data_IF_079860157368
#
_entry.id   IF_079860157368
#
_cell.length_a   1.000
_cell.length_b   1.000
_cell.length_c   1.000
_cell.angle_alpha   90.00
_cell.angle_beta   90.00
_cell.angle_gamma   90.00
#
_symmetry.space_group_name_H-M   'P 1'
#
loop_
_entity.id
_entity.type
_entity.pdbx_description
1 polymer ?
#
# COMPACT_ATOMS: atom_id res chain seq x y z
N UNK A 1 11.06 -12.62 -7.40
CA UNK A 1 12.23 -12.04 -6.02
C UNK A 1 11.36 -10.68 -5.97
N UNK A 2 11.49 -10.50 -4.42
CA UNK A 2 11.16 -9.25 -4.05
C UNK A 2 11.45 -9.02 -2.82
N UNK A 3 11.39 -7.31 -2.76
CA UNK A 3 12.11 -6.97 -0.94
C UNK A 3 10.90 -7.34 -0.06
N UNK A 4 11.21 -7.47 1.18
CA UNK A 4 10.56 -7.20 2.07
C UNK A 4 10.73 -6.75 3.16
N UNK A 5 9.99 -5.29 3.73
CA UNK A 5 10.40 -5.13 5.21
C UNK A 5 9.44 -5.43 6.52
N UNK A 6 10.25 -5.82 7.41
CA UNK A 6 9.63 -6.45 8.42
C UNK A 6 9.88 -6.06 9.96
N UNK A 7 8.74 -6.15 10.66
CA UNK A 7 9.20 -5.73 12.17
C UNK A 7 8.76 -7.44 12.78
N UNK A 8 10.24 -7.78 13.32
CA UNK A 8 10.07 -9.09 13.99
C UNK A 8 9.85 -10.37 12.42
N UNK A 9 8.77 -10.98 12.75
CA UNK A 9 7.91 -11.71 11.53
C UNK A 9 6.79 -11.06 10.75
N UNK A 10 5.74 -9.95 10.95
CA UNK A 10 5.36 -9.40 10.36
C UNK A 10 6.00 -8.30 9.41
N UNK A 11 5.33 -8.94 8.12
CA UNK A 11 5.81 -7.71 6.90
C UNK A 11 4.61 -6.70 7.10
N UNK A 12 5.32 -5.57 7.05
CA UNK A 12 4.84 -4.39 6.60
C UNK A 12 4.31 -3.90 5.11
N UNK A 13 5.86 -3.83 4.46
CA UNK A 13 5.72 -3.83 2.98
C UNK A 13 6.15 -4.91 2.42
N UNK A 14 6.05 -4.81 0.98
CA UNK A 14 6.69 -5.82 0.08
C UNK A 14 6.26 -5.04 -1.48
N UNK A 15 7.25 -5.23 -2.01
CA UNK A 15 7.60 -4.52 -3.68
C UNK A 15 7.83 -6.03 -4.07
N UNK A 16 7.55 -6.46 -5.43
CA UNK A 16 7.92 -7.34 -5.98
C UNK A 16 7.23 -7.32 -7.27
N UNK A 17 8.27 -7.63 -8.05
CA UNK A 17 7.68 -7.40 -9.65
C UNK A 17 7.09 -8.82 -9.87
N UNK A 18 5.77 -8.20 -10.32
CA UNK A 18 4.72 -9.22 -10.58
C UNK A 18 4.97 -9.81 -11.74
N UNK A 19 5.02 -10.74 -12.15
CA UNK A 19 4.92 -11.96 -13.70
C UNK A 19 3.74 -12.63 -13.76
N UNK A 20 2.47 -12.40 -14.73
CA UNK A 20 1.51 -12.57 -14.68
C UNK A 20 1.65 -14.26 -14.60
N UNK A 21 1.82 -15.02 -15.45
CA UNK A 21 2.54 -16.14 -15.10
C UNK A 21 2.71 -16.98 -14.08
N UNK A 22 2.99 -16.09 -13.50
CA UNK A 22 3.96 -16.87 -12.02
C UNK A 22 3.21 -16.38 -10.74
N UNK A 23 2.50 -15.27 -11.13
CA UNK A 23 1.73 -14.24 -9.59
C UNK A 23 0.29 -14.00 -10.40
N UNK A 24 -0.60 -14.99 -10.69
CA UNK A 24 -1.63 -14.92 -11.07
C UNK A 24 -3.04 -14.18 -10.27
N UNK A 25 -2.27 -14.07 -8.49
CA UNK A 25 -3.10 -13.29 -7.63
C UNK A 25 -3.22 -11.75 -7.49
N UNK A 26 -1.68 -11.53 -8.18
CA UNK A 26 -1.30 -9.92 -8.02
C UNK A 26 -1.89 -9.66 -9.37
N UNK A 27 -1.78 -10.11 -10.38
CA UNK A 27 -1.75 -9.75 -11.92
C UNK A 27 -3.43 -9.50 -11.92
N UNK A 28 -4.29 -10.37 -11.82
CA UNK A 28 -6.12 -10.38 -11.56
C UNK A 28 -6.19 -8.97 -10.45
N UNK A 29 -5.56 -9.28 -9.46
CA UNK A 29 -6.02 -8.14 -8.72
C UNK A 29 -5.70 -6.32 -8.89
N UNK A 30 -4.30 -6.49 -9.74
CA UNK A 30 -4.22 -5.44 -10.42
C UNK A 30 -4.60 -4.97 -11.82
N UNK A 31 -5.45 -6.15 -12.24
CA UNK A 31 -6.19 -5.95 -13.98
C UNK A 31 -4.81 -5.92 -14.89
N UNK A 32 -3.84 -6.29 -14.62
CA UNK A 32 -2.85 -6.57 -15.61
C UNK A 32 -2.33 -8.01 -16.26
N UNK A 33 -2.01 -8.21 -17.77
CA UNK A 33 -1.76 -9.16 -18.38
C UNK A 33 -0.40 -8.77 -18.70
N UNK A 34 0.90 -8.09 -18.51
CA UNK A 34 1.63 -7.20 -18.15
C UNK A 34 2.63 -7.55 -17.23
N UNK A 35 3.94 -7.97 -16.86
CA UNK A 35 4.49 -7.77 -16.12
C UNK A 35 4.82 -6.26 -15.20
N UNK A 36 4.03 -6.41 -14.39
CA UNK A 36 4.57 -4.83 -13.38
C UNK A 36 4.95 -4.59 -11.92
N UNK A 37 4.88 -3.90 -11.36
CA UNK A 37 5.94 -3.80 -10.22
C UNK A 37 4.87 -2.86 -8.93
N UNK A 38 4.71 -4.19 -8.27
CA UNK A 38 3.64 -4.21 -7.06
C UNK A 38 4.28 -3.46 -5.80
N UNK A 39 3.98 -2.45 -4.99
CA UNK A 39 3.83 -2.42 -3.40
C UNK A 39 2.76 -3.22 -3.05
N UNK A 40 3.21 -3.73 -1.69
CA UNK A 40 1.83 -4.13 -0.66
C UNK A 40 2.09 -3.58 0.23
N UNK A 41 1.41 -3.27 1.52
CA UNK A 41 1.49 -2.71 2.36
C UNK A 41 0.03 -2.73 3.15
N UNK A 42 0.17 -2.56 4.63
CA UNK A 42 -0.83 -2.72 5.24
C UNK A 42 -1.80 -1.46 5.76
N UNK A 43 -3.24 -1.32 6.09
CA UNK A 43 -3.61 -0.42 6.29
C UNK A 43 -5.15 -1.07 7.09
N UNK A 44 -5.34 0.33 8.07
CA UNK A 44 -6.50 -0.53 8.77
C UNK A 44 -8.02 -0.34 7.50
N UNK A 45 -8.96 -1.60 8.55
CA UNK A 45 -9.96 -1.54 7.34
C UNK A 45 -10.96 -0.41 7.40
N UNK A 46 -11.13 0.33 7.87
CA UNK A 46 -12.26 1.94 7.62
C UNK A 46 -11.19 2.80 6.91
N UNK A 47 -10.00 2.50 6.50
CA UNK A 47 -8.96 3.79 5.06
C UNK A 47 -8.55 2.58 3.78
N UNK A 48 -8.96 1.21 4.16
CA UNK A 48 -8.87 0.09 3.03
C UNK A 48 -9.88 1.09 1.73
N UNK A 49 -11.36 1.21 2.14
CA UNK A 49 -12.39 1.61 1.47
C UNK A 49 -11.98 3.02 0.84
N UNK A 50 -11.06 3.83 1.64
CA UNK A 50 -11.71 4.87 0.82
C UNK A 50 -9.96 5.02 0.19
N UNK A 51 -9.16 4.07 0.04
CA UNK A 51 -7.58 4.18 -0.60
C UNK A 51 -8.65 3.43 -2.49
N UNK A 52 -9.46 2.54 -1.92
CA UNK A 52 -9.62 1.60 -2.95
C UNK A 52 -10.83 2.35 -4.00
N UNK A 53 -11.70 3.48 -3.14
CA UNK A 53 -12.19 4.62 -3.61
C UNK A 53 -11.59 5.34 -4.88
N UNK A 54 -10.44 6.12 -4.48
CA UNK A 54 -9.23 6.24 -5.38
C UNK A 54 -9.09 5.70 -6.45
N UNK A 55 -9.45 4.20 -6.67
CA UNK A 55 -9.01 3.78 -7.97
C UNK A 55 -7.51 3.24 -8.15
N UNK A 56 -7.46 2.90 -9.33
CA UNK A 56 -5.90 3.31 -9.75
C UNK A 56 -4.65 3.88 -9.08
N UNK A 57 -3.51 3.83 -8.35
CA UNK A 57 -3.27 2.47 -8.42
C UNK A 57 -3.42 1.84 -7.52
N UNK A 58 -4.71 1.77 -6.74
CA UNK A 58 -4.99 0.93 -5.51
C UNK A 58 -5.72 -0.38 -5.89
N UNK A 59 -5.46 -1.53 -5.04
CA UNK A 59 -5.87 -2.82 -5.42
C UNK A 59 -6.36 -3.32 -4.21
N UNK A 60 -7.40 -4.63 -4.51
CA UNK A 60 -7.46 -5.19 -2.94
C UNK A 60 -6.61 -6.76 -3.09
N UNK A 61 -5.47 -7.23 -2.66
CA UNK A 61 -5.68 -8.42 -2.70
C UNK A 61 -6.82 -9.62 -2.15
N UNK A 62 -6.90 -10.86 -2.70
CA UNK A 62 -7.67 -11.60 -1.92
C UNK A 62 -6.91 -12.23 -0.86
N UNK A 63 -5.97 -12.02 -0.36
CA UNK A 63 -5.71 -12.42 0.76
C UNK A 63 -5.20 -11.16 2.12
N UNK A 64 -5.73 -11.44 3.27
CA UNK A 64 -4.84 -10.42 4.31
C UNK A 64 -6.21 -9.24 3.92
N UNK A 65 -6.68 -9.28 5.53
CA UNK A 65 -7.98 -8.54 5.54
C UNK A 65 -7.46 -7.08 5.44
N UNK A 66 -6.34 -6.29 6.13
CA UNK A 66 -5.55 -5.37 6.25
C UNK A 66 -4.49 -5.33 5.01
N UNK A 67 -4.71 -6.23 4.13
CA UNK A 67 -3.63 -5.63 3.16
C UNK A 67 -3.82 -5.00 1.56
N UNK A 68 -3.81 -4.00 1.23
CA UNK A 68 -3.51 -2.98 0.14
C UNK A 68 -2.73 -3.16 -0.56
N UNK A 69 -2.70 -3.34 -2.04
CA UNK A 69 -1.79 -3.42 -3.12
C UNK A 69 -1.72 -1.83 -3.66
N UNK A 70 -0.83 -1.65 -4.39
CA UNK A 70 -0.42 -0.36 -5.07
C UNK A 70 0.32 -0.72 -6.45
N UNK A 71 -0.02 -0.49 -7.69
CA UNK A 71 1.23 -0.54 -9.19
C UNK A 71 1.63 0.68 -8.53
N UNK A 72 3.22 0.26 -9.30
CA UNK A 72 4.34 1.28 -9.15
C UNK A 72 4.53 1.45 -10.29
N UNK A 73 4.02 2.70 -11.37
CA UNK A 73 4.50 3.30 -12.54
C UNK A 73 5.64 4.44 -12.33
N UNK A 74 5.60 4.96 -13.59
CA UNK A 74 5.92 6.28 -13.74
C UNK A 74 5.44 7.83 -12.82
N UNK A 75 3.57 7.46 -12.96
CA UNK A 75 3.22 8.40 -12.06
C UNK A 75 3.42 8.85 -10.32
N UNK A 76 3.64 7.60 -9.80
CA UNK A 76 4.00 7.25 -8.06
C UNK A 76 4.53 9.00 -7.67
N UNK A 77 3.71 9.14 -6.68
CA UNK A 77 4.13 9.85 -5.78
C UNK A 77 4.71 8.94 -4.50
N UNK A 78 5.94 9.24 -4.39
CA UNK A 78 6.85 8.97 -3.51
C UNK A 78 6.66 9.18 -2.21
N UNK A 79 6.17 10.48 -1.93
CA UNK A 79 5.64 11.31 -0.75
C UNK A 79 4.33 10.62 0.00
N UNK A 80 3.52 10.62 -0.79
CA UNK A 80 2.41 9.50 -0.83
C UNK A 80 2.36 7.96 0.17
N UNK A 81 3.67 7.61 -1.20
CA UNK A 81 4.60 6.03 -0.41
C UNK A 81 4.46 5.72 0.75
N UNK A 82 5.77 7.08 0.81
CA UNK A 82 6.61 7.62 2.47
C UNK A 82 5.38 7.53 3.38
N UNK A 83 4.34 8.06 3.20
CA UNK A 83 2.88 7.79 4.50
C UNK A 83 2.26 7.10 4.92
N UNK A 84 1.65 5.70 3.28
CA UNK A 84 1.40 4.98 3.38
C UNK A 84 2.36 3.79 3.99
N UNK A 85 3.63 3.97 3.73
CA UNK A 85 4.72 2.82 4.11
C UNK A 85 4.53 3.23 6.07
N UNK A 86 4.59 4.74 6.46
CA UNK A 86 4.47 5.27 7.66
C UNK A 86 3.25 4.33 8.39
N UNK A 87 2.27 4.75 7.76
CA UNK A 87 1.23 4.39 8.60
C UNK A 87 0.94 2.72 8.38
N UNK A 88 1.40 2.12 7.57
CA UNK A 88 1.87 0.58 7.19
C UNK A 88 2.99 0.14 8.45
N UNK A 89 3.85 0.93 8.92
CA UNK A 89 4.61 0.68 9.85
C UNK A 89 4.01 0.32 11.13
N UNK A 90 3.38 1.64 11.32
CA UNK A 90 2.74 1.92 12.57
C UNK A 90 1.50 1.05 13.42
N UNK A 91 1.05 0.45 12.45
CA UNK A 91 -0.27 -0.56 11.98
C UNK A 91 0.19 -1.71 12.69
N UNK A 92 1.62 -2.44 12.34
CA UNK A 92 2.53 -3.73 12.99
C UNK A 92 3.10 -3.19 14.03
N UNK A 93 4.17 -2.17 13.90
CA UNK A 93 4.89 -2.10 15.15
C UNK A 93 4.55 -1.73 16.39
N UNK A 94 5.60 -2.45 17.31
CA UNK A 94 4.71 -2.42 18.91
C UNK A 94 5.14 -0.49 19.19
N UNK A 95 4.39 -0.37 20.29
CA UNK A 95 3.79 1.11 20.73
C UNK A 95 4.70 1.88 20.46
N UNK A 96 5.98 1.03 21.29
CA UNK A 96 7.16 1.79 22.21
C UNK A 96 7.73 2.43 20.74
N UNK A 97 7.75 1.60 19.49
CA UNK A 97 7.91 1.98 18.03
C UNK A 97 7.33 2.78 17.65
N UNK A 98 6.29 2.31 17.26
CA UNK A 98 5.25 3.43 16.53
C UNK A 98 5.68 4.72 17.43
N UNK A 99 5.63 5.06 18.58
CA UNK A 99 5.99 6.00 19.28
C UNK A 99 7.23 7.12 18.75
N UNK A 100 8.16 6.48 18.22
CA UNK A 100 9.20 7.04 17.69
C UNK A 100 9.38 7.67 15.96
N UNK A 101 8.10 7.22 15.55
CA UNK A 101 8.01 7.79 14.04
C UNK A 101 7.49 8.82 14.42
N UNK A 102 7.88 9.73 13.23
CA UNK A 102 6.84 11.36 13.00
C UNK A 102 5.86 10.66 11.89
N UNK A 103 4.70 11.03 12.69
CA UNK A 103 3.72 11.15 11.69
C UNK A 103 3.27 12.49 10.67
N UNK A 104 3.44 12.11 9.20
CA UNK A 104 3.07 12.99 8.54
C UNK A 104 1.39 13.37 8.78
N UNK A 105 1.16 14.54 9.27
CA UNK A 105 0.21 15.45 9.48
C UNK A 105 -0.95 15.29 8.57
N UNK A 106 -2.04 14.40 8.78
CA UNK A 106 -3.25 14.69 7.76
C UNK A 106 -2.83 15.47 6.67
N UNK A 107 -3.26 15.45 5.43
CA UNK A 107 -3.23 16.04 4.31
C UNK A 107 -4.63 16.84 4.95
N UNK A 108 -4.33 18.48 4.82
CA UNK A 108 -5.88 19.33 4.77
C UNK A 108 -6.84 18.62 4.13
N UNK A 109 -8.40 18.56 4.49
CA UNK A 109 -9.45 18.22 3.69
C UNK A 109 -9.24 18.75 2.32
N UNK A 110 -8.95 17.87 1.44
CA UNK A 110 -9.73 18.65 -0.28
C UNK A 110 -10.46 19.59 0.12
N UNK A 111 -10.19 20.42 -0.65
CA UNK A 111 -11.55 21.93 -0.84
C UNK A 111 -12.69 21.07 -1.55
N UNK A 112 -13.75 21.27 -1.70
CA UNK A 112 -15.00 20.79 -2.21
C UNK A 112 -14.43 21.51 -3.64
N UNK A 113 -14.36 21.19 -5.20
CA UNK A 113 -14.72 21.85 -6.27
C UNK A 113 -16.02 23.17 -6.22
N UNK A 114 -15.38 23.89 -7.15
CA UNK A 114 -16.59 24.95 -7.04
C UNK A 114 -17.65 24.35 -7.43
N UNK A 115 -18.91 24.50 -7.69
CA UNK A 115 -20.37 24.41 -8.81
C UNK A 115 -20.42 25.35 -9.59
#
# INVERSE_FOLDING_TARGET
MGTRWRIRKRTFAHVLAVDPDHQAAYARAADSDEPICVLTFRSPGDEIAGLLAGGHPFFKPDWGADVVGMVLDDSVDWAEVGELLTESYCVLAPKKLAALVDRPAAPPPARPAPH
#
